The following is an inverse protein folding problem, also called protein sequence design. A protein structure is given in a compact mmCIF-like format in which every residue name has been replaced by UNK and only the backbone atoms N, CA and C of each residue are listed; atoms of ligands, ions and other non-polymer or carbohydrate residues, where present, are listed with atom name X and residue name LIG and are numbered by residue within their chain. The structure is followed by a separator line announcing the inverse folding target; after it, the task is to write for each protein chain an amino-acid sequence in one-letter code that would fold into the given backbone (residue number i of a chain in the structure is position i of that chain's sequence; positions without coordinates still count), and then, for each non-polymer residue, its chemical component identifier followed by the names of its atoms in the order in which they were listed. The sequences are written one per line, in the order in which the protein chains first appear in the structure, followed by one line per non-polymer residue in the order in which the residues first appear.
data_IF_384217711152
#
_entry.id   IF_384217711152
#
_cell.length_a   1.000
_cell.length_b   1.000
_cell.length_c   1.000
_cell.angle_alpha   90.00
_cell.angle_beta   90.00
_cell.angle_gamma   90.00
#
_symmetry.space_group_name_H-M   'P 1'
#
loop_
_entity.id
_entity.type
_entity.pdbx_description
1 polymer ?
#
# COMPACT_ATOMS: atom_id res chain seq x y z
N UNK A 1 -1.86 21.19 5.22
CA UNK A 1 -2.85 21.54 4.09
C UNK A 1 -3.05 20.12 2.81
N UNK A 2 -3.15 19.40 3.17
CA UNK A 2 -3.90 17.73 1.76
C UNK A 2 -3.43 18.68 0.86
N UNK A 3 -2.31 18.34 0.03
CA UNK A 3 -2.40 18.94 -1.37
C UNK A 3 -3.26 17.87 -2.48
N UNK A 4 -2.88 18.35 -3.91
CA UNK A 4 -3.51 17.51 -5.03
C UNK A 4 -2.79 16.19 -4.89
N UNK A 5 -1.26 16.11 -4.49
CA UNK A 5 -0.32 15.20 -4.65
C UNK A 5 -1.18 13.76 -3.54
N UNK A 6 -1.37 14.22 -2.46
CA UNK A 6 -1.96 13.85 -1.08
C UNK A 6 -2.97 12.94 -1.53
N UNK A 7 -4.30 13.48 -2.42
CA UNK A 7 -5.70 12.83 -2.28
C UNK A 7 -5.21 12.35 -3.68
N UNK A 8 -4.43 12.01 -4.44
CA UNK A 8 -4.39 11.69 -5.61
C UNK A 8 -3.23 9.94 -5.30
N UNK A 9 -2.26 10.41 -4.17
CA UNK A 9 -1.64 8.88 -3.53
C UNK A 9 -3.32 8.69 -2.75
N UNK A 10 -3.59 8.81 -1.83
CA UNK A 10 -4.54 8.53 -0.99
C UNK A 10 -5.54 7.79 -1.93
N UNK A 11 -5.97 8.22 -3.01
CA UNK A 11 -6.79 7.43 -4.05
C UNK A 11 -6.26 5.98 -4.66
N UNK A 12 -4.75 6.31 -4.57
CA UNK A 12 -4.13 5.11 -4.97
C UNK A 12 -4.57 4.43 -3.96
N UNK A 13 -3.77 4.19 -2.66
CA UNK A 13 -4.09 3.50 -1.66
C UNK A 13 -5.44 3.07 -1.29
N UNK A 14 -6.65 3.47 -1.67
CA UNK A 14 -7.61 2.94 -1.27
C UNK A 14 -7.84 1.92 -2.57
N UNK A 15 -8.15 2.18 -3.42
CA UNK A 15 -8.43 1.60 -4.84
C UNK A 15 -7.65 0.39 -4.48
N UNK A 16 -6.32 0.68 -4.06
CA UNK A 16 -5.60 -0.93 -3.97
C UNK A 16 -5.72 -2.02 -2.87
N UNK A 17 -6.64 -1.37 -1.46
CA UNK A 17 -6.49 -1.62 -0.64
C UNK A 17 -8.66 -2.13 -1.03
N UNK A 18 -9.20 -2.10 -1.53
CA UNK A 18 -10.52 -2.55 -1.95
C UNK A 18 -10.39 -3.49 -3.08
N UNK A 19 -9.33 -2.87 -3.90
CA UNK A 19 -8.79 -4.75 -4.37
C UNK A 19 -8.57 -5.69 -4.22
N UNK A 20 -7.40 -5.46 -3.00
CA UNK A 20 -7.06 -6.69 -1.99
C UNK A 20 -7.91 -6.89 -1.30
N UNK A 21 -8.85 -6.82 -0.74
CA UNK A 21 -10.48 -7.04 -0.04
C UNK A 21 -11.64 -7.72 -0.87
N UNK A 22 -11.24 -7.87 -2.30
CA UNK A 22 -12.07 -8.59 -3.33
C UNK A 22 -13.51 -7.92 -2.93
N UNK A 23 -13.76 -6.68 -2.85
CA UNK A 23 -14.88 -5.88 -2.71
C UNK A 23 -15.70 -5.90 -4.14
N UNK A 24 -17.15 -6.72 -3.70
CA UNK A 24 -17.71 -6.95 -4.69
C UNK A 24 -18.52 -5.82 -5.76
N UNK A 25 -18.13 -4.54 -5.48
CA UNK A 25 -18.48 -3.08 -6.44
C UNK A 25 -17.15 -2.79 -6.69
N UNK A 26 -15.98 -3.66 -6.86
CA UNK A 26 -14.78 -2.83 -7.36
C UNK A 26 -14.71 -3.13 -9.31
N UNK A 27 -15.40 -1.67 -9.90
CA UNK A 27 -15.29 -1.55 -10.91
C UNK A 27 -13.67 -1.99 -11.75
N UNK A 28 -13.49 -1.23 -13.01
CA UNK A 28 -12.05 -1.73 -13.75
C UNK A 28 -11.59 -0.23 -13.04
N UNK A 29 -9.96 -0.45 -13.07
CA UNK A 29 -9.30 0.89 -12.15
C UNK A 29 -9.65 1.75 -13.47
N UNK A 30 -9.74 2.99 -12.48
CA UNK A 30 -10.15 4.21 -13.11
C UNK A 30 -8.90 5.41 -13.59
N UNK A 31 -7.76 4.47 -13.57
CA UNK A 31 -6.37 5.40 -14.03
C UNK A 31 -5.47 4.44 -14.37
N UNK A 32 -4.46 4.33 -15.74
CA UNK A 32 -3.53 3.01 -15.56
C UNK A 32 -2.97 3.65 -14.55
N UNK A 33 -2.20 4.39 -13.77
CA UNK A 33 -1.48 4.63 -12.19
C UNK A 33 -2.24 3.08 -11.82
N UNK A 34 -3.27 2.95 -11.36
CA UNK A 34 -4.02 2.47 -10.76
C UNK A 34 -4.49 0.81 -11.06
N UNK A 35 -4.42 0.54 -12.47
CA UNK A 35 -4.33 -0.46 -13.23
C UNK A 35 -3.10 -1.55 -12.67
N UNK A 36 -2.33 -0.74 -13.34
CA UNK A 36 -0.42 -1.11 -13.17
C UNK A 36 -0.67 -1.51 -11.76
N UNK A 37 -0.65 -0.60 -10.96
CA UNK A 37 -0.65 -0.69 -9.40
C UNK A 37 -1.27 -2.08 -8.96
N UNK A 38 -2.58 -2.96 -9.15
CA UNK A 38 -3.40 -3.25 -8.81
C UNK A 38 -2.59 -4.56 -9.23
N UNK A 39 -2.36 -4.59 -10.74
CA UNK A 39 -1.73 -5.99 -10.98
C UNK A 39 -0.08 -6.37 -10.48
N UNK A 40 0.62 -5.46 -10.39
CA UNK A 40 1.95 -5.55 -10.05
C UNK A 40 1.97 -5.75 -8.50
N UNK A 41 1.55 -4.83 -7.76
CA UNK A 41 1.60 -5.17 -6.37
C UNK A 41 0.83 -6.54 -5.40
N UNK A 42 -0.49 -6.60 -6.54
CA UNK A 42 -1.07 -8.24 -5.92
C UNK A 42 -0.20 -9.23 -6.42
N UNK A 43 0.47 -9.09 -7.95
CA UNK A 43 1.57 -10.36 -7.78
C UNK A 43 2.59 -10.32 -6.69
N UNK A 44 3.21 -9.30 -6.32
CA UNK A 44 4.25 -9.09 -5.11
C UNK A 44 3.64 -9.32 -3.57
N UNK A 45 2.18 -8.88 -3.64
CA UNK A 45 1.72 -9.47 -2.22
C UNK A 45 1.43 -11.10 -2.25
N UNK A 46 1.22 -11.58 -3.45
CA UNK A 46 1.26 -12.95 -2.78
C UNK A 46 2.26 -14.10 -2.32
N UNK A 47 3.51 -13.75 -3.23
CA UNK A 47 4.88 -14.10 -3.54
C UNK A 47 5.51 -13.01 -1.76
N UNK A 48 4.68 -12.25 -1.20
CA UNK A 48 5.42 -11.49 0.05
C UNK A 48 4.75 -12.16 1.26
N UNK A 49 3.25 -12.71 1.15
CA UNK A 49 2.23 -13.65 1.82
C UNK A 49 2.94 -14.76 1.71
N UNK A 50 3.34 -15.86 1.24
CA UNK A 50 3.65 -16.82 0.97
C UNK A 50 5.18 -16.73 1.90
N UNK A 51 5.96 -15.93 1.46
CA UNK A 51 7.53 -15.91 2.03
C UNK A 51 7.38 -15.71 3.35
N UNK A 52 6.32 -14.54 3.59
CA UNK A 52 6.58 -14.22 5.29
C UNK A 52 5.35 -14.97 6.13
N UNK A 53 4.63 -15.70 5.52
CA UNK A 53 3.76 -16.49 6.20
C UNK A 53 4.21 -16.88 7.61
N UNK A 54 5.08 -17.24 7.94
CA UNK A 54 5.72 -18.03 9.24
C UNK A 54 5.97 -17.27 10.13
N UNK A 55 6.27 -16.07 9.92
CA UNK A 55 6.33 -14.70 10.62
C UNK A 55 5.06 -13.69 11.20
N UNK A 56 4.42 -13.99 9.65
CA UNK A 56 2.57 -12.93 9.76
C UNK A 56 1.81 -13.57 11.02
N UNK A 57 2.22 -15.37 10.92
CA UNK A 57 1.28 -16.18 11.63
C UNK A 57 1.65 -16.37 13.45
N UNK A 58 2.48 -15.26 13.82
CA UNK A 58 3.50 -14.81 14.69
C UNK A 58 2.97 -13.42 15.68
N UNK A 59 2.66 -12.63 14.29
CA UNK A 59 2.32 -11.42 14.74
C UNK A 59 1.01 -11.02 14.88
N UNK A 60 0.08 -10.88 16.21
CA UNK A 60 -0.93 -10.63 15.86
C UNK A 60 -1.39 -8.92 15.63
N UNK A 61 -1.79 -8.80 14.86
CA UNK A 61 -2.28 -7.62 14.32
C UNK A 61 -3.98 -7.72 14.51
N UNK A 62 -4.35 -6.61 15.73
CA UNK A 62 -5.28 -6.78 16.57
C UNK A 62 -6.27 -5.49 16.37
N UNK A 63 -5.62 -4.16 15.47
CA UNK A 63 -6.02 -3.35 15.69
C UNK A 63 -5.48 -2.22 14.70
N UNK A 64 -5.99 -1.71 13.88
CA UNK A 64 -5.32 -0.54 12.64
C UNK A 64 -3.86 0.26 13.20
N UNK A 65 -4.31 0.83 14.68
CA UNK A 65 -3.62 1.16 15.60
C UNK A 65 -1.88 0.57 15.24
N UNK A 66 -2.59 -0.80 15.69
CA UNK A 66 -0.71 -1.89 15.63
C UNK A 66 -0.61 -2.56 14.07
N UNK A 67 -1.32 -2.12 13.20
CA UNK A 67 -0.58 -2.68 12.14
C UNK A 67 0.30 -0.91 11.62
N UNK A 68 -0.41 0.49 11.90
CA UNK A 68 0.05 1.42 11.55
C UNK A 68 1.84 1.76 12.70
N UNK A 69 1.22 1.12 13.55
CA UNK A 69 3.03 1.34 14.01
C UNK A 69 3.88 0.10 13.72
N UNK A 70 3.59 -1.18 13.14
CA UNK A 70 4.35 -2.38 12.37
C UNK A 70 4.51 -1.74 11.09
N UNK A 71 3.55 -1.26 10.35
CA UNK A 71 3.96 -0.87 8.95
C UNK A 71 4.98 0.39 9.02
N UNK A 72 4.74 1.41 9.60
CA UNK A 72 5.55 2.20 10.25
C UNK A 72 7.52 1.76 10.48
N UNK A 73 7.53 0.78 11.38
CA UNK A 73 8.91 0.61 12.36
C UNK A 73 9.31 -0.26 10.86
N UNK A 74 8.48 -1.57 9.59
CA UNK A 74 8.79 -2.52 8.41
C UNK A 74 9.22 -1.09 7.47
N UNK A 75 8.87 -0.37 7.16
CA UNK A 75 8.87 1.15 6.11
C UNK A 75 10.73 1.40 6.34
N UNK A 76 9.95 1.95 7.88
CA UNK A 76 11.75 2.84 8.23
C UNK A 76 12.58 1.70 8.22
N UNK A 77 12.82 0.83 8.53
CA UNK A 77 13.83 -0.11 8.26
C UNK A 77 14.40 -0.65 6.79
N UNK A 78 13.37 -0.76 6.12
CA UNK A 78 13.26 -1.22 4.62
C UNK A 78 14.42 0.15 3.71
N UNK A 79 13.72 1.28 4.38
CA UNK A 79 14.36 2.40 3.47
C UNK A 79 15.33 2.94 4.32
N UNK A 80 16.01 2.32 5.17
CA UNK A 80 17.48 2.85 6.47
C UNK A 80 19.06 3.07 5.35
N UNK A 81 18.75 2.72 3.93
CA UNK A 81 19.78 2.65 3.50
C UNK A 81 19.81 3.74 2.59
N UNK A 82 18.71 4.68 2.45
CA UNK A 82 18.68 5.60 1.51
C UNK A 82 18.24 5.27 0.39
N UNK A 83 18.14 4.05 0.26
CA UNK A 83 17.64 3.95 -1.84
C UNK A 83 15.87 3.74 -1.67
N UNK A 84 16.26 4.41 -2.99
CA UNK A 84 14.59 4.49 -3.19
C UNK A 84 14.22 4.12 -5.29
N UNK A 85 13.63 3.20 -5.33
CA UNK A 85 13.05 2.70 -6.62
C UNK A 85 11.71 2.69 -6.42
N UNK A 86 11.02 2.88 -7.65
CA UNK A 86 9.42 2.42 -7.97
C UNK A 86 9.31 0.50 -7.09
N UNK A 87 10.08 -0.12 -7.59
CA UNK A 87 9.96 -1.71 -6.67
C UNK A 87 10.26 -1.60 -5.16
N UNK A 88 10.78 -0.29 -4.71
CA UNK A 88 10.00 -0.22 -3.32
C UNK A 88 9.22 0.19 -2.95
N UNK A 89 9.03 1.36 -3.59
CA UNK A 89 7.68 2.08 -3.22
C UNK A 89 6.36 1.26 -3.50
N UNK A 90 6.31 0.09 -4.79
CA UNK A 90 5.54 -0.69 -4.84
C UNK A 90 5.17 -1.55 -3.59
N UNK A 91 6.32 -2.02 -2.75
CA UNK A 91 6.60 -2.25 -1.32
C UNK A 91 5.70 -2.02 -0.14
N UNK A 92 5.49 -0.53 -0.61
CA UNK A 92 4.54 0.15 0.87
C UNK A 92 3.41 0.00 0.39
N UNK A 93 2.64 0.04 -0.65
CA UNK A 93 1.52 -0.63 -1.05
C UNK A 93 1.20 -1.69 -0.75
N UNK A 94 1.89 -2.94 -1.16
CA UNK A 94 1.89 -4.33 -0.84
C UNK A 94 1.81 -4.62 0.64
N UNK A 95 2.99 -3.94 1.04
CA UNK A 95 2.77 -4.22 2.92
C UNK A 95 1.81 -4.16 3.81
N UNK A 96 1.10 -2.74 3.13
CA UNK A 96 -0.04 -2.00 3.88
C UNK A 96 -1.59 -3.26 3.50
N UNK A 97 -1.61 -3.86 2.03
CA UNK A 97 -2.33 -4.58 1.27
C UNK A 97 -2.22 -5.90 2.14
N UNK A 98 -1.58 -6.43 2.88
CA UNK A 98 -0.78 -7.26 3.68
C UNK A 98 -1.24 -7.30 5.12
N UNK A 99 -1.07 -6.24 5.68
CA UNK A 99 -1.68 -5.84 6.94
C UNK A 99 -3.02 -6.01 6.99
N UNK A 100 -3.90 -5.02 5.95
CA UNK A 100 -5.31 -5.20 5.74
C UNK A 100 -5.66 -6.34 5.37
N UNK A 101 -5.46 -7.44 5.09
CA UNK A 101 -5.99 -8.60 5.15
C UNK A 101 -5.53 -9.27 6.59
N UNK A 102 -4.73 -8.92 6.87
CA UNK A 102 -4.79 -9.91 8.46
C UNK A 102 -5.53 -9.20 9.37
N UNK A 103 -5.80 -8.07 9.39
CA UNK A 103 -6.75 -7.53 9.90
C UNK A 103 -8.54 -8.02 9.56
N UNK A 104 -8.30 -8.57 8.63
CA UNK A 104 -9.63 -9.11 8.50
C UNK A 104 -9.23 -10.44 8.53
N UNK A 105 -8.54 -10.97 8.64
CA UNK A 105 -8.63 -12.71 8.99
C UNK A 105 -9.55 -13.24 10.25
N UNK A 106 -9.66 -12.22 11.16
CA UNK A 106 -10.44 -12.64 12.77
C UNK A 106 -11.86 -12.52 12.55
N UNK A 107 -12.22 -12.60 11.41
CA UNK A 107 -13.58 -12.85 10.94
C UNK A 107 -14.74 -11.64 10.92
N UNK A 108 -14.39 -10.27 11.17
CA UNK A 108 -14.80 -9.05 11.23
C UNK A 108 -14.16 -8.22 10.01
N UNK A 109 -15.46 -7.97 9.20
CA UNK A 109 -14.89 -6.81 8.56
C UNK A 109 -14.51 -5.61 8.65
N UNK A 110 -13.61 -5.26 7.98
CA UNK A 110 -12.87 -3.92 8.47
C UNK A 110 -14.51 -2.88 7.93
N UNK A 111 -14.54 -1.89 8.77
CA UNK A 111 -15.18 -0.59 9.14
C UNK A 111 -14.67 0.22 7.84
N UNK A 112 -15.43 1.24 7.28
CA UNK A 112 -15.49 2.15 6.53
C UNK A 112 -13.79 2.79 6.99
N UNK A 113 -14.41 3.57 8.18
CA UNK A 113 -13.72 4.51 8.72
C UNK A 113 -11.73 3.73 9.08
N UNK A 114 -11.92 2.46 9.24
CA UNK A 114 -10.42 1.72 9.57
C UNK A 114 -10.21 1.55 7.92
N UNK A 115 -10.76 1.43 6.69
CA UNK A 115 -10.00 1.15 5.65
C UNK A 115 -9.19 2.52 5.33
N UNK A 116 -10.08 3.65 5.97
CA UNK A 116 -10.06 5.11 5.70
C UNK A 116 -9.02 5.44 5.80
N UNK A 117 -8.26 5.37 7.66
CA UNK A 117 -7.61 5.13 8.42
C UNK A 117 -6.15 4.66 7.78
N UNK A 118 -6.30 3.16 7.22
CA UNK A 118 -5.26 2.38 6.61
C UNK A 118 -4.75 3.28 5.26
N UNK A 119 -5.44 3.67 4.56
CA UNK A 119 -5.30 4.35 3.60
C UNK A 119 -4.33 5.22 3.63
N UNK A 120 -4.60 6.13 4.42
CA UNK A 120 -4.01 7.37 5.01
C UNK A 120 -2.97 7.34 5.83
N UNK A 121 -2.88 6.20 6.56
CA UNK A 121 -1.45 6.20 6.83
C UNK A 121 -0.08 5.18 6.07
N UNK A 122 -0.61 5.21 4.99
CA UNK A 122 0.03 4.37 3.89
C UNK A 122 0.33 6.30 3.08
N UNK A 123 -0.12 6.49 2.86
CA UNK A 123 -0.38 7.90 1.84
C UNK A 123 0.58 8.64 2.70
N UNK A 124 0.46 9.23 4.02
CA UNK A 124 0.77 9.70 5.24
C UNK A 124 2.70 9.49 4.86
N UNK A 125 2.70 8.07 4.90
CA UNK A 125 4.28 7.77 4.47
C UNK A 125 4.86 7.94 3.12
N UNK A 126 3.77 8.29 2.29
CA UNK A 126 4.55 8.07 1.09
C UNK A 126 4.98 9.67 0.65
N UNK A 127 3.98 10.41 0.85
CA UNK A 127 3.89 11.63 0.83
C UNK A 127 5.36 12.14 2.07
N UNK A 128 5.31 11.61 3.08
CA UNK A 128 6.46 12.63 3.99
C UNK A 128 7.54 11.67 3.00
N UNK A 129 7.72 10.60 2.85
CA UNK A 129 8.80 10.19 3.27
C UNK A 129 9.80 10.37 1.40
N UNK A 130 8.44 10.35 0.45
CA UNK A 130 9.08 9.63 -1.18
C UNK A 130 8.37 10.63 -1.74
N UNK A 131 7.75 11.67 -1.69
CA UNK A 131 7.51 12.73 -2.50
C UNK A 131 8.02 13.25 -3.09
N UNK A 132 9.29 13.95 -3.00
CA UNK A 132 10.54 14.75 -3.35
C UNK A 132 11.14 13.18 -5.10
N UNK A 133 11.87 12.26 -3.91
CA UNK A 133 11.76 11.22 -4.98
C UNK A 133 10.89 10.92 -6.29
N UNK A 134 9.68 10.82 -5.86
CA UNK A 134 8.57 10.60 -6.93
C UNK A 134 8.62 11.37 -8.23
N UNK A 135 8.42 12.56 -7.47
CA UNK A 135 8.73 13.77 -8.55
C UNK A 135 10.09 14.05 -9.20
N UNK A 136 10.90 14.08 -8.94
CA UNK A 136 12.12 14.07 -9.48
C UNK A 136 12.49 12.78 -10.39
N UNK A 137 11.57 11.95 -10.24
CA UNK A 137 11.47 10.51 -11.24
C UNK A 137 10.59 10.74 -12.01
N UNK A 138 9.56 11.69 -12.25
CA UNK A 138 8.73 11.97 -13.30
C UNK A 138 7.32 11.56 -13.15
N UNK A 139 7.21 11.51 -11.37
CA UNK A 139 5.71 11.44 -10.69
C UNK A 139 5.41 9.59 -11.00
N UNK A 140 3.83 9.81 -10.91
CA UNK A 140 3.41 8.69 -10.67
C UNK A 140 2.92 8.10 -12.45
N UNK A 141 2.98 9.19 -13.44
CA UNK A 141 2.84 8.79 -14.72
C UNK A 141 3.74 8.10 -15.29
N UNK A 142 5.17 8.29 -14.79
CA UNK A 142 6.36 7.67 -15.21
C UNK A 142 6.37 6.15 -14.73
N UNK A 143 5.82 6.20 -13.74
CA UNK A 143 5.88 4.49 -12.99
C UNK A 143 4.89 3.34 -13.87
N UNK A 144 4.13 4.22 -14.66
CA UNK A 144 2.88 3.51 -15.26
C UNK A 144 3.10 3.04 -16.40
N UNK A 145 4.44 3.96 -17.08
CA UNK A 145 5.06 3.29 -18.49
C UNK A 145 6.27 2.71 -18.18
N UNK A 146 6.97 2.80 -16.74
CA UNK A 146 8.27 1.61 -17.01
C UNK A 146 7.91 0.28 -16.44
N UNK A 147 6.43 0.58 -15.76
CA UNK A 147 6.36 -0.85 -16.07
C UNK A 147 5.47 -1.61 -16.92
N UNK A 148 6.44 -2.66 -16.76
CA UNK A 148 6.17 -3.83 -18.02
C UNK A 148 4.81 -4.35 -17.77
N UNK A 149 3.58 -4.62 -18.18
CA UNK A 149 2.05 -4.95 -17.22
C UNK A 149 1.81 -5.56 -18.46
#
# INVERSE_FOLDING_TARGET
METAEFYYVYYLAQDYLQYVLQESHLGPAQTRVAHVLRTIASSLQDQTEEALRPLLDKIDITSVAVAKRIFNGVMDEKFSDGNTNWGRIMTIFTFGGLLTKKLQEHGVQLTTEEKEEISYFITEYIINNKSEWIDANGGWVSFSFSAKV
#
